data_IF_785413394589
#
_entry.id   IF_785413394589
#
_cell.length_a   1.000
_cell.length_b   1.000
_cell.length_c   1.000
_cell.angle_alpha   90.00
_cell.angle_beta   90.00
_cell.angle_gamma   90.00
#
_symmetry.space_group_name_H-M   'P 1'
#
loop_
_entity.id
_entity.type
_entity.pdbx_description
1 polymer ?
#
# COMPACT_ATOMS: atom_id res chain seq x y z
N UNK A 1 12.77 2.22 5.37
CA UNK A 1 11.50 1.13 5.39
C UNK A 1 10.92 1.36 3.37
N UNK A 2 11.00 0.33 2.52
CA UNK A 2 9.60 0.81 1.47
C UNK A 2 8.47 1.19 1.86
N UNK A 3 8.27 2.04 0.79
CA UNK A 3 7.02 3.23 0.58
C UNK A 3 5.97 1.91 -0.61
N UNK A 4 5.20 1.79 -0.31
CA UNK A 4 3.99 1.44 -1.09
C UNK A 4 2.91 2.57 -1.53
N UNK A 5 2.75 2.67 -2.82
CA UNK A 5 1.21 3.53 -3.09
C UNK A 5 0.16 3.10 -3.56
N UNK A 6 -1.10 2.93 -2.31
CA UNK A 6 -2.71 2.58 -2.50
C UNK A 6 -3.14 3.26 -3.23
N UNK A 7 -3.70 2.37 -3.78
CA UNK A 7 -4.88 3.33 -4.68
C UNK A 7 -5.99 2.42 -4.57
N UNK A 8 -7.42 3.13 -3.98
CA UNK A 8 -8.34 2.30 -3.97
C UNK A 8 -9.67 3.48 -4.92
N UNK A 9 -10.06 4.23 -4.02
CA UNK A 9 -10.54 5.62 -4.35
C UNK A 9 -9.43 6.64 -4.47
N UNK A 10 -8.70 6.84 -3.50
CA UNK A 10 -7.90 7.90 -3.00
C UNK A 10 -6.88 7.33 -3.08
N UNK A 11 -5.59 7.92 -3.67
CA UNK A 11 -4.14 7.66 -3.47
C UNK A 11 -3.63 8.20 -2.11
N UNK A 12 -2.64 6.96 -1.48
CA UNK A 12 -1.97 7.56 -0.55
C UNK A 12 -0.62 6.65 0.21
N UNK A 13 0.00 6.97 0.29
CA UNK A 13 1.16 6.29 0.47
C UNK A 13 1.50 5.37 2.39
N UNK A 14 1.64 3.73 2.25
CA UNK A 14 2.14 3.73 3.39
C UNK A 14 3.37 3.43 3.23
N UNK A 15 4.04 3.22 4.39
CA UNK A 15 5.28 1.86 4.70
C UNK A 15 4.97 0.88 5.04
N UNK A 16 5.92 -0.13 4.84
CA UNK A 16 5.51 -1.30 4.63
C UNK A 16 6.71 -2.52 4.49
N UNK A 17 6.81 -3.59 5.22
CA UNK A 17 7.81 -3.91 5.06
C UNK A 17 8.47 -4.71 3.71
N UNK A 18 7.19 -5.34 3.21
CA UNK A 18 6.77 -5.47 1.98
C UNK A 18 5.55 -5.62 1.27
N UNK A 19 5.26 -6.40 -0.23
CA UNK A 19 3.62 -5.86 -1.17
C UNK A 19 2.39 -6.43 0.06
N UNK A 20 2.94 -7.59 0.42
CA UNK A 20 2.02 -8.52 0.90
C UNK A 20 1.67 -7.48 2.83
N UNK A 21 2.46 -7.20 3.51
CA UNK A 21 2.57 -6.70 4.38
C UNK A 21 1.43 -5.12 4.18
N UNK A 22 2.00 -4.39 2.95
CA UNK A 22 1.13 -3.50 2.91
C UNK A 22 0.03 -3.65 2.31
N UNK A 23 -0.75 -5.06 1.58
CA UNK A 23 -2.20 -5.11 1.58
C UNK A 23 -2.52 -5.72 2.15
N UNK A 24 -2.17 -6.44 3.58
CA UNK A 24 -2.83 -6.74 4.18
C UNK A 24 -3.46 -5.79 5.43
N UNK A 25 -2.14 -4.70 5.85
CA UNK A 25 -2.51 -3.48 6.13
C UNK A 25 -3.70 -3.00 5.45
N UNK A 26 -3.84 -2.53 4.84
CA UNK A 26 -4.57 -1.51 3.84
C UNK A 26 -5.90 -2.22 3.99
N UNK A 27 -6.32 -3.98 3.70
CA UNK A 27 -7.03 -4.52 3.80
C UNK A 27 -8.43 -4.61 5.20
N UNK A 28 -7.23 -4.52 5.96
CA UNK A 28 -7.91 -4.59 7.49
C UNK A 28 -8.32 -2.86 7.97
N UNK A 29 -7.46 -2.00 7.71
CA UNK A 29 -7.98 -1.00 7.99
C UNK A 29 -9.12 -0.75 7.45
N UNK A 30 -9.27 -0.61 5.68
CA UNK A 30 -10.83 0.02 5.26
C UNK A 30 -11.44 -1.18 4.57
N UNK A 31 -10.98 -2.33 5.58
CA UNK A 31 -12.36 -3.25 4.94
C UNK A 31 -12.39 -3.48 3.60
N UNK A 32 -11.56 -3.47 3.06
CA UNK A 32 -12.21 -3.85 1.62
C UNK A 32 -11.43 -5.00 1.21
N UNK A 33 -12.18 -5.31 -0.31
CA UNK A 33 -11.40 -6.72 -0.76
C UNK A 33 -10.16 -6.72 -1.24
N UNK A 34 -9.79 -7.18 -1.64
CA UNK A 34 -8.29 -7.10 -1.69
C UNK A 34 -8.23 -7.24 -3.53
N UNK A 35 -9.23 -7.38 -3.99
CA UNK A 35 -9.46 -7.14 -5.66
C UNK A 35 -9.65 -5.74 -6.01
N UNK A 36 -9.97 -5.00 -5.02
CA UNK A 36 -10.22 -3.26 -5.52
C UNK A 36 -8.90 -2.61 -4.74
N UNK A 37 -7.50 -3.29 -4.73
CA UNK A 37 -6.35 -2.27 -4.25
C UNK A 37 -5.52 -2.75 -5.00
N UNK A 38 -4.85 -1.28 -6.09
CA UNK A 38 -3.87 -1.18 -6.61
C UNK A 38 -2.44 -1.12 -5.53
N UNK A 39 -1.50 -2.04 -5.86
CA UNK A 39 -0.36 -1.16 -4.78
C UNK A 39 0.88 -1.62 -5.65
N UNK A 40 1.64 -0.25 -5.59
CA UNK A 40 2.84 0.01 -6.41
C UNK A 40 3.47 0.47 -5.32
N UNK A 41 4.73 -0.47 -5.72
CA UNK A 41 6.09 0.02 -4.86
C UNK A 41 6.73 1.40 -4.91
N UNK A 42 6.74 2.56 -4.13
CA UNK A 42 7.63 3.74 -4.64
C UNK A 42 8.69 3.52 -3.71
N UNK A 43 9.89 3.75 -4.46
CA UNK A 43 10.90 3.89 -4.24
C UNK A 43 11.49 5.25 -3.31
N UNK A 44 11.95 5.06 -1.88
CA UNK A 44 11.85 5.93 -1.07
C UNK A 44 13.30 6.69 -1.98
N UNK A 45 13.15 7.64 -2.30
CA UNK A 45 13.92 8.85 -2.80
C UNK A 45 14.55 9.79 -1.99
N UNK A 46 15.15 8.57 -0.58
CA UNK A 46 15.62 9.13 0.23
C UNK A 46 17.27 9.55 -0.13
N UNK A 47 16.90 10.68 -1.09
CA UNK A 47 18.55 11.16 -1.22
C UNK A 47 19.31 11.87 0.52
#
# INVERSE_FOLDING_TARGET
MPKYKITIHNEFIIEADDEDDARDGTIMYYDLDKHDIDIEEVEDDCS
#
